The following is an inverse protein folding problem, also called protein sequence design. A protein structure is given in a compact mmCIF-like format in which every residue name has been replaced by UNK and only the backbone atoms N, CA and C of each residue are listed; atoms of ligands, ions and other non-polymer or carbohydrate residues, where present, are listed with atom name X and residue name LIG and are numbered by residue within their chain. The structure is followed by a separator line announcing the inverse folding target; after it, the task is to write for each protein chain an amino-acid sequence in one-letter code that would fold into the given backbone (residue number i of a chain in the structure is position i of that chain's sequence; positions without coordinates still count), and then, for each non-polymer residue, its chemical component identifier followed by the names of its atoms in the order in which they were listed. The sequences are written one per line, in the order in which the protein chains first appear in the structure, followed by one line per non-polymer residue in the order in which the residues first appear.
data_IF_120029140814
#
_entry.id   IF_120029140814
#
_cell.length_a   1.000
_cell.length_b   1.000
_cell.length_c   1.000
_cell.angle_alpha   90.00
_cell.angle_beta   90.00
_cell.angle_gamma   90.00
#
_symmetry.space_group_name_H-M   'P 1'
#
loop_
_entity.id
_entity.type
_entity.pdbx_description
1 polymer ?
#
# COMPACT_ATOMS: atom_id res chain seq x y z
N UNK A 1 37.66 74.83 -21.51
CA UNK A 1 36.81 73.43 -22.02
C UNK A 1 36.52 73.43 -23.19
N UNK A 2 36.89 72.64 -24.13
CA UNK A 2 37.11 71.97 -25.46
C UNK A 2 36.02 71.40 -25.93
N UNK A 3 34.91 71.69 -26.88
CA UNK A 3 35.02 71.68 -28.16
C UNK A 3 34.29 69.91 -28.08
N UNK A 4 33.81 68.89 -28.98
CA UNK A 4 33.62 69.72 -30.33
C UNK A 4 32.25 68.14 -30.79
N UNK A 5 31.53 68.92 -31.93
CA UNK A 5 30.68 67.97 -32.97
C UNK A 5 31.50 67.19 -34.01
N UNK A 6 30.88 66.26 -33.94
CA UNK A 6 30.71 66.00 -35.50
C UNK A 6 29.94 64.51 -35.79
N UNK A 7 28.64 64.29 -36.65
CA UNK A 7 28.10 63.37 -36.82
C UNK A 7 28.02 62.23 -37.74
N UNK A 8 27.24 61.00 -37.71
CA UNK A 8 26.50 60.48 -38.70
C UNK A 8 27.66 60.28 -40.24
N UNK A 9 27.02 58.67 -40.42
CA UNK A 9 27.38 58.02 -41.61
C UNK A 9 28.63 57.14 -41.35
N UNK A 10 28.32 56.31 -41.54
CA UNK A 10 28.48 55.04 -43.33
C UNK A 10 27.56 53.90 -42.26
N UNK A 11 26.98 53.38 -43.81
CA UNK A 11 26.42 52.25 -43.26
C UNK A 11 27.28 51.14 -44.11
N UNK A 12 26.74 49.89 -43.19
CA UNK A 12 27.54 48.32 -43.83
C UNK A 12 27.70 47.94 -42.40
N UNK A 13 27.40 47.02 -42.34
CA UNK A 13 27.88 45.12 -41.50
C UNK A 13 27.47 45.57 -39.76
N UNK A 14 26.33 45.21 -39.46
CA UNK A 14 25.94 44.56 -38.17
C UNK A 14 24.98 44.04 -37.62
N UNK A 15 23.93 44.17 -38.70
CA UNK A 15 22.28 43.96 -38.13
C UNK A 15 22.25 42.70 -38.91
N UNK A 16 23.19 41.84 -39.06
CA UNK A 16 23.31 40.30 -39.08
C UNK A 16 23.75 39.27 -37.75
N UNK A 17 24.55 39.83 -37.14
CA UNK A 17 24.84 39.21 -35.99
C UNK A 17 23.63 38.94 -35.09
N UNK A 18 22.61 40.17 -35.33
CA UNK A 18 21.93 39.74 -33.79
C UNK A 18 20.49 38.67 -34.24
N UNK A 19 20.18 38.85 -35.59
CA UNK A 19 19.76 38.02 -36.42
C UNK A 19 20.02 36.72 -36.36
N UNK A 20 21.19 36.46 -36.67
CA UNK A 20 21.91 35.32 -36.19
C UNK A 20 22.31 34.96 -34.89
N UNK A 21 22.15 35.60 -33.97
CA UNK A 21 21.88 35.15 -32.85
C UNK A 21 20.80 35.10 -32.27
N UNK A 22 19.94 35.49 -32.80
CA UNK A 22 18.14 34.72 -32.29
C UNK A 22 18.03 33.51 -32.73
N UNK A 23 18.33 33.55 -34.65
CA UNK A 23 18.31 31.93 -34.83
C UNK A 23 19.22 30.93 -34.21
N UNK A 24 20.33 31.31 -34.11
CA UNK A 24 21.18 30.10 -33.42
C UNK A 24 20.71 29.54 -32.29
N UNK A 25 20.37 30.93 -31.63
CA UNK A 25 19.74 30.70 -29.68
C UNK A 25 18.48 29.87 -30.11
N UNK A 26 17.61 30.10 -30.92
CA UNK A 26 16.13 30.09 -31.16
C UNK A 26 16.42 27.58 -31.10
N UNK A 27 17.12 28.01 -32.22
CA UNK A 27 17.50 26.05 -32.68
C UNK A 27 18.64 25.61 -31.52
N UNK A 28 18.96 26.39 -30.52
CA UNK A 28 19.85 25.88 -29.21
C UNK A 28 18.80 25.35 -28.11
N UNK A 29 17.94 26.43 -28.42
CA UNK A 29 16.71 26.54 -27.38
C UNK A 29 15.77 25.36 -27.58
N UNK A 30 15.37 25.31 -29.44
CA UNK A 30 14.15 23.65 -29.36
C UNK A 30 15.06 23.11 -29.02
N UNK A 31 16.65 21.87 -29.38
CA UNK A 31 17.23 21.22 -28.64
C UNK A 31 17.38 21.04 -26.96
N UNK A 32 17.23 22.42 -26.15
CA UNK A 32 16.97 22.22 -25.21
C UNK A 32 16.18 22.28 -24.76
N UNK A 33 15.43 22.90 -25.05
CA UNK A 33 13.70 22.34 -24.79
C UNK A 33 13.20 20.81 -25.06
N UNK A 34 13.76 20.42 -26.13
CA UNK A 34 13.14 19.32 -26.34
C UNK A 34 14.06 17.72 -25.69
N UNK A 35 15.11 18.15 -24.89
CA UNK A 35 16.00 17.54 -23.75
C UNK A 35 15.59 17.62 -22.58
N UNK A 36 14.79 19.06 -21.88
CA UNK A 36 14.18 19.05 -20.92
C UNK A 36 12.39 18.75 -21.15
N UNK A 37 11.91 18.76 -21.98
CA UNK A 37 10.80 18.01 -22.00
C UNK A 37 10.98 16.26 -22.00
N UNK A 38 12.31 15.97 -22.91
CA UNK A 38 11.75 14.43 -22.40
C UNK A 38 12.26 14.03 -20.95
N UNK A 39 13.33 14.55 -20.72
CA UNK A 39 13.50 14.38 -19.28
C UNK A 39 12.62 15.10 -18.44
N UNK A 40 11.62 15.67 -18.38
CA UNK A 40 10.27 15.55 -17.71
C UNK A 40 9.01 14.59 -18.08
N UNK A 41 9.45 14.02 -18.45
CA UNK A 41 8.41 13.23 -19.38
C UNK A 41 9.00 11.57 -19.40
N UNK A 42 10.35 11.79 -19.21
CA UNK A 42 11.45 10.91 -18.18
C UNK A 42 10.70 10.67 -16.82
N UNK A 43 10.59 11.54 -15.98
CA UNK A 43 10.78 11.79 -14.28
C UNK A 43 9.72 11.38 -14.26
N UNK A 44 8.21 12.02 -15.33
CA UNK A 44 6.92 11.93 -14.56
C UNK A 44 6.71 10.42 -14.92
N UNK A 45 7.12 9.46 -15.82
CA UNK A 45 6.80 8.16 -16.14
C UNK A 45 7.26 7.62 -15.15
N UNK A 46 8.94 7.75 -14.19
CA UNK A 46 9.54 7.11 -12.88
C UNK A 46 8.37 7.57 -12.05
N UNK A 47 7.83 8.66 -11.61
CA UNK A 47 6.85 9.20 -10.52
C UNK A 47 5.63 8.11 -10.79
N UNK A 48 5.10 8.24 -11.87
CA UNK A 48 3.92 7.32 -11.77
C UNK A 48 4.36 5.97 -11.61
N UNK A 49 5.33 5.13 -12.44
CA UNK A 49 5.79 4.11 -11.92
C UNK A 49 5.71 3.65 -10.35
N UNK A 50 6.26 4.74 -9.55
CA UNK A 50 6.59 4.61 -7.97
C UNK A 50 5.13 4.99 -7.35
N UNK A 51 4.76 5.62 -7.73
CA UNK A 51 2.87 5.98 -7.70
C UNK A 51 2.15 4.24 -7.41
N UNK A 52 2.32 3.75 -8.47
CA UNK A 52 1.46 2.91 -8.90
C UNK A 52 2.08 1.59 -8.07
N UNK A 53 3.28 1.34 -7.67
CA UNK A 53 4.29 0.43 -6.52
C UNK A 53 3.28 0.84 -5.20
N UNK A 54 3.50 1.70 -4.61
CA UNK A 54 3.28 2.66 -3.36
C UNK A 54 1.72 2.06 -3.40
N UNK A 55 0.84 2.46 -4.39
CA UNK A 55 -0.61 2.38 -4.24
C UNK A 55 -0.79 0.42 -3.78
N UNK A 56 -0.04 -0.18 -4.48
CA UNK A 56 -0.16 -1.97 -4.76
C UNK A 56 0.05 -2.25 -3.23
N UNK A 57 1.13 -1.50 -3.01
CA UNK A 57 2.02 -1.64 -1.53
C UNK A 57 1.11 -1.42 -0.33
N UNK A 58 0.26 -0.33 -0.28
CA UNK A 58 -0.34 -0.25 0.64
C UNK A 58 -1.95 -0.97 0.80
N UNK A 59 -2.59 -1.28 -0.51
CA UNK A 59 -3.76 -2.07 -0.66
C UNK A 59 -3.21 -3.47 0.11
N UNK A 60 -2.21 -3.93 -0.72
CA UNK A 60 -1.60 -5.29 0.13
C UNK A 60 -1.46 -5.38 1.64
N UNK A 61 -1.24 -4.18 2.65
CA UNK A 61 -1.03 -3.66 3.88
C UNK A 61 -2.15 -3.95 4.39
N UNK A 62 -3.00 -3.58 3.79
CA UNK A 62 -4.37 -2.74 4.43
C UNK A 62 -5.05 -3.94 4.16
N UNK A 63 -5.14 -5.34 3.10
CA UNK A 63 -5.96 -6.46 3.49
C UNK A 63 -5.16 -7.33 4.31
N UNK A 64 -4.19 -7.15 4.62
CA UNK A 64 -3.37 -7.63 5.46
C UNK A 64 -3.74 -7.43 7.02
N UNK A 65 -4.19 -5.79 6.98
CA UNK A 65 -4.50 -5.69 8.62
C UNK A 65 -5.48 -6.15 8.48
N UNK A 66 -6.67 -6.02 7.83
CA UNK A 66 -7.93 -6.59 7.70
C UNK A 66 -8.43 -7.87 8.11
N UNK A 67 -7.22 -8.95 7.88
CA UNK A 67 -7.51 -10.16 8.26
C UNK A 67 -7.35 -10.47 9.39
N UNK A 68 -5.80 -9.92 9.69
CA UNK A 68 -5.44 -9.79 11.08
C UNK A 68 -6.00 -9.23 12.45
N UNK A 69 -6.89 -8.46 12.25
CA UNK A 69 -7.96 -7.66 12.99
C UNK A 69 -9.15 -8.36 13.12
N UNK A 70 -9.71 -9.03 11.59
CA UNK A 70 -10.55 -9.80 12.04
C UNK A 70 -10.31 -10.88 12.48
N UNK A 71 -9.35 -11.54 12.73
CA UNK A 71 -9.17 -12.88 13.27
C UNK A 71 -8.84 -12.48 14.89
N UNK A 72 -7.96 -11.44 15.12
CA UNK A 72 -7.64 -10.84 16.67
C UNK A 72 -9.60 -10.55 17.40
N UNK A 73 -10.53 -9.82 16.75
CA UNK A 73 -11.93 -9.88 16.83
C UNK A 73 -12.32 -10.91 17.05
N UNK A 74 -12.27 -11.91 16.03
CA UNK A 74 -13.06 -13.38 16.66
C UNK A 74 -12.32 -13.76 17.73
N UNK A 75 -10.97 -13.78 18.18
CA UNK A 75 -10.28 -14.61 18.85
C UNK A 75 -10.57 -14.48 20.16
N UNK A 76 -10.91 -12.54 20.42
CA UNK A 76 -11.43 -11.93 21.56
C UNK A 76 -12.68 -12.66 21.72
N UNK A 77 -13.61 -12.60 21.19
CA UNK A 77 -15.06 -13.36 21.45
C UNK A 77 -15.12 -14.79 22.08
N UNK A 78 -14.14 -15.53 21.80
CA UNK A 78 -14.28 -16.82 22.08
C UNK A 78 -14.19 -17.05 23.38
N UNK A 79 -13.54 -16.02 24.21
CA UNK A 79 -13.44 -16.42 25.51
C UNK A 79 -14.17 -14.39 26.58
N UNK A 80 -15.31 -14.30 26.11
CA UNK A 80 -15.57 -13.10 26.46
C UNK A 80 -15.66 -12.63 27.86
N UNK A 81 -14.98 -11.38 28.23
CA UNK A 81 -15.29 -11.16 29.65
C UNK A 81 -16.40 -11.34 30.32
N UNK A 82 -17.29 -10.85 29.99
CA UNK A 82 -18.81 -11.10 30.85
C UNK A 82 -19.64 -12.24 30.36
N UNK A 83 -20.23 -13.15 30.70
CA UNK A 83 -21.24 -14.08 29.90
C UNK A 83 -22.41 -13.21 30.10
N UNK A 84 -22.72 -13.13 28.64
CA UNK A 84 -24.19 -12.80 28.55
C UNK A 84 -25.46 -13.61 28.23
N UNK A 85 -26.45 -13.77 28.68
CA UNK A 85 -27.81 -14.71 28.37
C UNK A 85 -28.59 -13.48 27.48
N UNK A 86 -28.70 -14.00 26.09
CA UNK A 86 -27.84 -14.65 25.43
C UNK A 86 -26.72 -14.73 24.97
N UNK A 87 -25.83 -15.99 24.75
CA UNK A 87 -24.41 -15.60 24.13
C UNK A 87 -24.06 -15.00 23.37
N UNK A 88 -23.33 -14.09 23.56
CA UNK A 88 -22.35 -12.85 22.77
C UNK A 88 -22.35 -14.13 21.05
N UNK A 89 -22.76 -13.24 19.98
CA UNK A 89 -22.59 -14.07 18.75
C UNK A 89 -20.98 -14.17 18.48
N UNK A 90 -20.30 -15.07 17.68
CA UNK A 90 -19.56 -14.88 17.20
C UNK A 90 -19.37 -14.38 16.15
N UNK A 91 -18.62 -13.17 15.99
CA UNK A 91 -17.58 -12.73 14.81
C UNK A 91 -17.63 -14.15 13.71
N UNK A 92 -17.77 -13.61 12.55
CA UNK A 92 -17.54 -14.46 11.47
C UNK A 92 -15.55 -14.32 11.43
N UNK A 93 -15.10 -16.00 11.05
CA UNK A 93 -13.70 -15.52 10.78
C UNK A 93 -13.68 -15.10 9.56
N UNK A 94 -13.02 -14.55 8.94
CA UNK A 94 -12.49 -13.85 7.67
C UNK A 94 -12.91 -15.42 6.60
N UNK A 95 -13.14 -14.89 5.50
CA UNK A 95 -13.41 -16.29 4.36
C UNK A 95 -12.18 -16.91 4.18
N UNK A 96 -11.80 -18.00 3.47
CA UNK A 96 -11.02 -18.57 2.95
C UNK A 96 -10.50 -17.82 1.53
N UNK A 97 -11.08 -17.50 0.41
CA UNK A 97 -10.41 -16.32 -0.14
C UNK A 97 -10.05 -15.80 0.34
N UNK A 98 -10.41 -14.66 0.89
CA UNK A 98 -9.77 -13.72 1.69
C UNK A 98 -8.29 -14.15 2.42
N UNK A 99 -8.28 -15.42 2.81
CA UNK A 99 -7.21 -15.52 4.12
C UNK A 99 -5.68 -16.16 2.44
N UNK A 100 -6.43 -16.65 1.39
CA UNK A 100 -5.83 -17.01 0.46
C UNK A 100 -5.00 -15.82 -0.40
N UNK A 101 -6.02 -14.45 -0.62
CA UNK A 101 -5.42 -13.55 -1.35
C UNK A 101 -4.64 -12.87 -0.50
N UNK A 102 -4.76 -12.66 0.74
CA UNK A 102 -3.93 -12.20 1.49
C UNK A 102 -2.45 -12.55 2.13
N UNK A 103 -2.52 -13.88 2.08
CA UNK A 103 -0.90 -14.67 1.36
C UNK A 103 -0.49 -14.38 0.48
N UNK A 104 -1.28 -14.30 -1.11
CA UNK A 104 -0.32 -14.50 -1.82
C UNK A 104 -0.02 -12.75 -2.01
N UNK A 105 -0.83 -12.12 -1.50
CA UNK A 105 -0.31 -10.36 -1.63
C UNK A 105 1.34 -9.92 -0.35
N UNK A 106 1.18 -10.84 0.63
CA UNK A 106 2.41 -10.79 1.35
C UNK A 106 3.35 -11.77 0.39
N UNK A 107 3.17 -12.61 0.02
CA UNK A 107 4.02 -13.45 -0.99
C UNK A 107 4.73 -12.54 -1.56
N UNK A 108 3.80 -11.90 -2.55
CA UNK A 108 4.35 -11.09 -4.29
C UNK A 108 5.22 -9.93 -3.46
N UNK A 109 4.78 -8.90 -2.70
CA UNK A 109 4.74 -7.95 -1.85
C UNK A 109 5.16 -7.66 -0.65
N UNK A 110 5.38 -8.51 0.61
CA UNK A 110 5.70 -8.06 1.51
C UNK A 110 7.52 -8.21 1.89
N UNK A 111 7.88 -7.49 2.36
CA UNK A 111 9.39 -7.30 2.91
C UNK A 111 9.47 -8.90 4.13
N UNK A 112 10.57 -8.78 3.61
CA UNK A 112 11.18 -10.43 4.43
C UNK A 112 10.60 -10.31 5.77
N UNK A 113 10.93 -9.56 6.78
CA UNK A 113 10.25 -9.52 7.99
C UNK A 113 8.53 -9.52 8.33
N UNK A 114 8.28 -8.73 7.33
CA UNK A 114 6.66 -9.30 7.22
C UNK A 114 6.00 -10.74 6.66
N UNK A 115 6.91 -11.26 6.20
CA UNK A 115 7.03 -12.74 5.76
C UNK A 115 6.66 -13.17 6.77
N UNK A 116 7.97 -13.03 7.84
CA UNK A 116 8.58 -13.77 8.91
C UNK A 116 7.50 -13.77 9.72
N UNK A 117 6.88 -12.83 10.16
CA UNK A 117 5.74 -12.02 11.09
C UNK A 117 4.55 -12.94 10.53
N UNK A 118 3.76 -12.89 9.21
CA UNK A 118 3.13 -13.66 8.70
C UNK A 118 3.14 -15.22 8.79
N UNK A 119 4.13 -16.04 8.86
CA UNK A 119 4.21 -17.15 8.95
C UNK A 119 4.19 -17.90 10.35
N UNK A 120 4.68 -16.73 11.34
CA UNK A 120 4.62 -16.88 13.00
C UNK A 120 2.97 -16.58 13.56
N UNK A 121 2.44 -15.83 12.64
CA UNK A 121 1.18 -15.48 13.00
C UNK A 121 0.15 -16.35 13.15
N UNK A 122 0.81 -17.48 11.20
CA UNK A 122 -0.52 -18.36 10.67
C UNK A 122 0.10 -19.49 11.71
N UNK A 123 0.98 -19.99 12.14
CA UNK A 123 1.59 -20.87 13.41
C UNK A 123 0.41 -20.63 14.11
N UNK A 124 0.65 -19.34 14.99
CA UNK A 124 -0.31 -19.23 16.33
C UNK A 124 -1.61 -19.37 16.09
N UNK A 125 -2.23 -19.18 14.36
CA UNK A 125 -3.48 -19.22 13.94
C UNK A 125 -3.92 -20.71 14.66
N UNK A 126 -3.01 -21.32 14.30
CA UNK A 126 -3.64 -23.39 14.10
C UNK A 126 -3.36 -23.18 15.88
N UNK A 127 -2.87 -23.09 16.73
CA UNK A 127 -3.21 -23.14 18.31
C UNK A 127 -4.31 -22.94 18.55
N UNK A 128 -4.39 -21.43 17.78
CA UNK A 128 -5.69 -20.62 18.16
C UNK A 128 -7.14 -21.59 18.07
N UNK A 129 -7.40 -22.55 17.07
CA UNK A 129 -8.58 -22.79 16.35
C UNK A 129 -8.32 -24.12 16.68
N UNK A 130 -7.19 -25.14 17.13
CA UNK A 130 -7.31 -25.72 18.45
C UNK A 130 -8.17 -26.02 19.75
N UNK A 131 -7.50 -24.72 20.32
CA UNK A 131 -8.07 -23.84 21.64
C UNK A 131 -9.37 -23.66 21.09
N UNK A 132 -10.22 -23.32 20.13
CA UNK A 132 -11.70 -22.71 20.00
C UNK A 132 -11.77 -24.30 19.87
N UNK A 133 -11.95 -25.28 19.40
CA UNK A 133 -12.73 -26.03 18.79
C UNK A 133 -12.24 -27.02 20.20
N UNK A 134 -11.40 -27.04 21.35
CA UNK A 134 -11.26 -27.82 22.54
C UNK A 134 -12.56 -27.03 23.53
N UNK A 135 -12.93 -25.69 24.16
CA UNK A 135 -13.40 -24.93 24.39
C UNK A 135 -15.00 -25.50 23.59
N UNK A 136 -15.35 -25.41 22.31
CA UNK A 136 -16.72 -25.50 22.13
C UNK A 136 -16.76 -27.25 22.77
N UNK A 137 -16.24 -28.03 22.34
CA UNK A 137 -16.23 -29.11 22.40
C UNK A 137 -16.78 -29.05 24.33
N UNK A 138 -15.84 -28.94 25.16
CA UNK A 138 -16.21 -28.65 26.65
C UNK A 138 -17.40 -28.31 27.10
N UNK A 139 -18.44 -27.37 26.73
CA UNK A 139 -19.24 -26.42 26.42
C UNK A 139 -20.23 -27.29 25.87
N UNK A 140 -20.17 -27.58 24.79
CA UNK A 140 -21.32 -28.65 24.94
C UNK A 140 -21.47 -29.62 25.63
N UNK A 141 -20.48 -30.15 26.35
CA UNK A 141 -20.70 -30.98 27.27
C UNK A 141 -20.94 -30.49 28.72
N UNK A 142 -20.30 -29.77 29.26
CA UNK A 142 -21.24 -28.93 30.38
C UNK A 142 -22.80 -28.43 30.20
N UNK A 143 -23.10 -28.32 29.08
CA UNK A 143 -25.01 -28.07 28.65
C UNK A 143 -25.60 -28.98 28.60
N UNK A 144 -25.01 -30.78 27.90
CA UNK A 144 -25.48 -31.46 28.08
C UNK A 144 -25.77 -32.17 29.23
N UNK A 145 -24.48 -32.08 30.57
CA UNK A 145 -24.88 -32.45 32.01
C UNK A 145 -25.92 -31.52 32.79
N UNK A 146 -25.89 -30.13 32.20
CA UNK A 146 -27.01 -29.05 33.05
C UNK A 146 -27.76 -29.47 32.57
N UNK A 147 -28.46 -30.19 30.99
CA UNK A 147 -29.90 -30.41 30.92
C UNK A 147 -30.25 -31.81 31.06
N UNK A 148 -29.16 -32.66 32.30
CA UNK A 148 -29.94 -33.64 32.27
C UNK A 148 -30.32 -34.89 31.24
N UNK A 149 -29.92 -34.60 30.04
CA UNK A 149 -30.02 -35.69 29.09
C UNK A 149 -28.58 -36.59 28.95
N UNK A 150 -27.51 -36.79 30.17
CA UNK A 150 -26.45 -37.20 30.14
C UNK A 150 -26.59 -38.73 30.73
N UNK A 151 -27.96 -39.06 31.76
CA UNK A 151 -27.58 -40.37 32.20
C UNK A 151 -29.08 -41.17 32.20
N UNK A 152 -29.25 -41.40 31.50
CA UNK A 152 -29.66 -42.62 30.91
C UNK A 152 -29.07 -43.12 29.82
N UNK A 153 -28.33 -44.36 30.02
CA UNK A 153 -27.24 -45.52 29.59
C UNK A 153 -27.21 -46.30 30.11
#
# INVERSE_FOLDING_TARGET
MAWEWVPVVTAGVASSIAVGGTLLGARMGHLHAERLANARLQHERVLAADARRQQRLSEAYVELLDVVEGVGYWSAALYPMMDTDPPQELPPLPSLEKQVRVQALVTAYGSEAVRELHRDWTKSMVHIRAAAQTIRYVTAEIDMRKTGLGTEM
#
